data_IF_427420945956
#
_entry.id   IF_427420945956
#
_cell.length_a   1.000
_cell.length_b   1.000
_cell.length_c   1.000
_cell.angle_alpha   90.00
_cell.angle_beta   90.00
_cell.angle_gamma   90.00
#
_symmetry.space_group_name_H-M   'P 1'
#
loop_
_entity.id
_entity.type
_entity.pdbx_description
1 polymer ?
#
# COMPACT_ATOMS: atom_id res chain seq x y z
N UNK A 1 -14.74 12.54 41.00
CA UNK A 1 -14.99 13.52 39.82
C UNK A 1 -14.71 12.59 38.53
N UNK A 2 -15.63 12.84 37.87
CA UNK A 2 -16.36 11.59 36.91
C UNK A 2 -15.48 12.52 35.28
N UNK A 3 -14.21 12.07 35.08
CA UNK A 3 -14.25 13.12 33.74
C UNK A 3 -14.82 12.46 32.61
N UNK A 4 -15.90 13.07 31.82
CA UNK A 4 -16.69 13.62 30.98
C UNK A 4 -15.72 14.04 29.77
N UNK A 5 -15.27 12.80 29.33
CA UNK A 5 -14.74 12.96 27.98
C UNK A 5 -15.52 13.28 27.13
N UNK A 6 -15.78 14.35 25.89
CA UNK A 6 -16.69 14.23 24.89
C UNK A 6 -15.54 13.17 23.61
N UNK A 7 -16.92 11.99 23.86
CA UNK A 7 -16.21 11.27 22.62
C UNK A 7 -16.80 11.35 20.82
N UNK A 8 -15.65 12.37 20.18
CA UNK A 8 -15.96 13.00 18.87
C UNK A 8 -16.30 12.22 17.71
N UNK A 9 -15.76 10.21 17.68
CA UNK A 9 -16.30 9.33 17.28
C UNK A 9 -17.63 9.09 17.41
N UNK A 10 -17.56 7.88 16.84
CA UNK A 10 -18.96 7.00 16.96
C UNK A 10 -18.51 6.05 18.32
N UNK A 11 -19.58 5.65 19.18
CA UNK A 11 -19.85 4.49 20.41
C UNK A 11 -18.49 3.34 19.90
N UNK A 12 -19.04 2.59 19.08
CA UNK A 12 -17.84 1.59 18.59
C UNK A 12 -16.86 1.85 18.39
N UNK A 13 -16.26 2.72 17.88
CA UNK A 13 -14.99 3.22 17.48
C UNK A 13 -14.50 3.79 18.74
N UNK A 14 -14.82 4.46 19.24
CA UNK A 14 -14.71 4.70 20.68
C UNK A 14 -14.25 3.29 21.70
N UNK A 15 -15.08 2.45 22.18
CA UNK A 15 -14.92 1.32 22.57
C UNK A 15 -13.75 0.61 21.70
N UNK A 16 -13.90 0.12 20.82
CA UNK A 16 -12.24 -0.25 19.95
C UNK A 16 -11.43 0.43 20.12
N UNK A 17 -11.03 1.86 20.09
CA UNK A 17 -9.91 2.43 20.55
C UNK A 17 -9.55 2.49 21.92
N UNK A 18 -10.59 2.26 22.93
CA UNK A 18 -10.55 2.04 24.24
C UNK A 18 -10.10 0.81 24.61
N UNK A 19 -10.42 -0.34 23.92
CA UNK A 19 -10.41 -1.86 23.98
C UNK A 19 -8.15 -1.83 23.31
N UNK A 20 -8.11 -1.64 22.49
CA UNK A 20 -6.79 -1.16 22.21
C UNK A 20 -6.33 -0.72 23.24
N UNK A 21 -6.39 0.56 23.92
CA UNK A 21 -5.53 0.89 24.51
C UNK A 21 -5.20 0.42 26.17
N UNK A 22 -6.52 -0.45 26.54
CA UNK A 22 -6.99 -1.23 27.93
C UNK A 22 -5.80 -2.50 28.11
N UNK A 23 -5.96 -3.40 26.37
CA UNK A 23 -4.80 -4.24 26.41
C UNK A 23 -3.05 -3.47 25.72
N UNK A 24 -2.60 -2.35 25.53
CA UNK A 24 -1.49 -1.53 25.29
C UNK A 24 -0.85 -1.70 27.13
N UNK A 25 -2.23 -1.30 27.69
CA UNK A 25 -1.51 -0.68 29.20
C UNK A 25 -1.63 -2.45 30.43
N UNK A 26 -2.25 -3.60 29.73
CA UNK A 26 -2.88 -4.36 30.53
C UNK A 26 -3.62 -4.32 31.57
N UNK A 27 -4.06 -3.83 31.29
CA UNK A 27 -5.73 -3.06 32.41
C UNK A 27 -6.11 -4.31 32.50
N UNK A 28 -6.76 -5.30 32.22
CA UNK A 28 -7.70 -6.40 31.95
C UNK A 28 -6.48 -7.34 33.39
N UNK A 29 -5.51 -7.65 33.03
CA UNK A 29 -4.52 -8.51 33.22
C UNK A 29 -4.04 -7.67 34.78
N UNK A 30 -3.88 -6.75 35.09
CA UNK A 30 -3.73 -6.11 36.44
C UNK A 30 -4.49 -5.97 36.75
N UNK A 31 -5.69 -6.16 36.60
CA UNK A 31 -7.26 -5.82 37.62
C UNK A 31 -7.70 -7.55 37.86
N UNK A 32 -7.15 -8.42 37.21
CA UNK A 32 -7.68 -10.46 37.27
C UNK A 32 -6.63 -10.45 38.38
N UNK A 33 -5.26 -9.95 38.06
CA UNK A 33 -4.44 -10.11 39.19
C UNK A 33 -4.35 -9.33 40.48
N UNK A 34 -4.89 -8.30 40.44
CA UNK A 34 -5.16 -7.49 41.40
C UNK A 34 -6.25 -8.12 42.58
N UNK A 35 -7.22 -9.23 42.13
CA UNK A 35 -8.21 -9.55 42.64
C UNK A 35 -8.22 -10.38 43.68
N UNK A 36 -7.17 -11.16 43.81
CA UNK A 36 -6.58 -12.19 44.87
C UNK A 36 -5.41 -11.60 45.50
N UNK A 37 -5.07 -11.96 46.88
CA UNK A 37 -3.54 -11.74 46.86
C UNK A 37 -2.84 -12.90 46.40
N UNK A 38 -1.50 -12.42 45.73
CA UNK A 38 -0.66 -13.65 45.62
C UNK A 38 0.21 -13.15 46.34
N UNK A 39 1.35 -14.12 46.63
CA UNK A 39 2.38 -14.10 47.73
C UNK A 39 3.43 -13.60 46.70
N UNK A 40 4.62 -13.04 47.28
CA UNK A 40 5.94 -12.33 46.86
C UNK A 40 6.68 -13.59 45.88
N UNK A 41 6.76 -15.04 46.36
CA UNK A 41 7.15 -16.09 45.80
C UNK A 41 6.74 -16.70 44.62
N UNK A 42 5.11 -16.69 44.55
CA UNK A 42 4.73 -17.11 43.90
C UNK A 42 3.99 -16.20 42.51
N UNK A 43 4.40 -14.58 42.93
CA UNK A 43 4.69 -13.93 41.49
C UNK A 43 6.22 -14.10 40.95
N UNK A 44 7.38 -14.22 41.84
CA UNK A 44 8.41 -14.32 41.04
C UNK A 44 8.41 -15.67 40.39
N UNK A 45 8.08 -16.59 40.50
CA UNK A 45 7.54 -17.31 39.65
C UNK A 45 6.94 -17.56 38.51
N UNK A 46 5.52 -17.29 38.39
CA UNK A 46 5.07 -16.86 37.47
C UNK A 46 5.26 -15.92 36.37
N UNK A 47 6.14 -14.85 36.78
CA UNK A 47 6.89 -14.07 36.05
C UNK A 47 7.62 -14.67 35.58
N UNK A 48 8.45 -15.65 35.79
CA UNK A 48 9.56 -16.69 35.28
C UNK A 48 9.43 -17.67 34.42
N UNK A 49 7.96 -18.20 34.90
CA UNK A 49 7.22 -19.03 33.87
C UNK A 49 6.52 -18.14 32.74
N UNK A 50 6.21 -17.16 32.92
CA UNK A 50 5.62 -16.58 31.29
C UNK A 50 6.79 -16.04 30.67
N UNK A 51 7.80 -15.44 31.44
CA UNK A 51 9.07 -15.44 30.24
C UNK A 51 9.21 -16.33 29.33
N UNK A 52 9.22 -17.63 30.27
CA UNK A 52 9.87 -18.61 29.19
C UNK A 52 8.77 -19.27 28.41
N UNK A 53 7.84 -18.59 28.72
CA UNK A 53 6.58 -19.06 27.63
C UNK A 53 6.15 -18.53 26.63
N UNK A 54 6.92 -16.98 26.92
CA UNK A 54 6.87 -16.30 25.45
C UNK A 54 8.26 -16.54 24.66
N UNK A 55 9.43 -16.92 24.96
CA UNK A 55 10.45 -17.14 24.14
C UNK A 55 10.36 -18.43 23.53
N UNK A 56 9.54 -19.17 24.16
CA UNK A 56 9.25 -20.44 23.53
C UNK A 56 8.19 -20.19 22.55
N UNK A 57 7.23 -19.84 22.39
CA UNK A 57 6.22 -18.93 21.51
C UNK A 57 6.44 -18.29 20.47
N UNK A 58 7.69 -17.38 20.90
CA UNK A 58 8.16 -16.37 19.52
C UNK A 58 9.11 -17.57 18.50
N UNK A 59 9.95 -18.60 19.60
CA UNK A 59 10.71 -19.32 18.47
C UNK A 59 9.48 -20.26 17.44
N UNK A 60 8.39 -21.02 18.25
CA UNK A 60 7.76 -21.11 17.19
C UNK A 60 6.84 -20.83 16.27
N UNK A 61 6.93 -19.23 16.66
CA UNK A 61 6.07 -18.40 15.87
C UNK A 61 7.19 -18.51 14.68
N UNK A 62 8.56 -18.23 14.81
CA UNK A 62 9.62 -18.23 14.20
C UNK A 62 9.73 -19.55 13.00
N UNK A 63 9.72 -20.67 13.89
CA UNK A 63 9.43 -21.59 13.03
C UNK A 63 8.26 -21.69 11.95
N UNK A 64 7.13 -21.44 12.69
CA UNK A 64 5.84 -21.63 11.73
C UNK A 64 6.03 -20.58 10.74
N UNK A 65 6.60 -19.26 10.32
CA UNK A 65 6.84 -17.52 9.72
C UNK A 65 8.00 -18.78 8.79
N UNK A 66 9.16 -19.03 9.09
CA UNK A 66 9.56 -20.04 8.55
C UNK A 66 9.39 -21.41 7.60
N UNK A 67 8.35 -22.09 8.13
CA UNK A 67 7.46 -23.40 7.46
C UNK A 67 7.21 -22.59 6.17
N UNK A 68 5.70 -21.19 6.69
CA UNK A 68 5.47 -20.54 5.84
C UNK A 68 6.17 -19.86 4.89
N UNK A 69 7.33 -19.75 5.10
CA UNK A 69 8.07 -19.11 4.30
C UNK A 69 8.84 -20.38 2.79
N UNK A 70 9.02 -21.03 3.35
CA UNK A 70 9.59 -22.55 2.39
C UNK A 70 7.87 -23.26 2.08
N UNK A 71 6.91 -23.48 2.72
CA UNK A 71 5.64 -24.20 1.79
C UNK A 71 4.93 -23.27 1.42
N UNK A 72 5.20 -21.57 1.56
CA UNK A 72 5.21 -20.96 0.59
C UNK A 72 5.73 -20.28 -0.94
N UNK A 73 6.44 -21.51 -1.25
CA UNK A 73 6.61 -21.80 -2.72
C UNK A 73 5.79 -21.12 -3.19
N UNK A 74 6.31 -19.95 -3.95
CA UNK A 74 5.48 -18.93 -4.67
C UNK A 74 4.63 -17.85 -4.27
N UNK A 75 5.02 -17.09 -3.42
CA UNK A 75 5.58 -15.63 -2.92
C UNK A 75 6.46 -15.87 -4.26
N UNK A 76 5.87 -15.28 -5.88
CA UNK A 76 5.99 -14.99 -6.99
C UNK A 76 7.61 -13.85 -6.26
N UNK A 77 8.68 -14.20 -7.05
CA UNK A 77 9.65 -13.64 -7.15
C UNK A 77 9.58 -12.11 -7.86
N UNK A 78 9.64 -11.14 -6.33
CA UNK A 78 8.96 -10.09 -6.72
C UNK A 78 9.99 -9.35 -7.76
N UNK A 79 9.99 -9.79 -8.85
CA UNK A 79 10.54 -9.05 -9.93
C UNK A 79 10.02 -7.39 -9.73
N UNK A 80 11.64 -6.55 -9.35
CA UNK A 80 10.76 -5.14 -8.97
C UNK A 80 10.23 -4.95 -9.86
N UNK A 81 9.05 -4.49 -9.39
CA UNK A 81 8.22 -3.67 -10.62
C UNK A 81 8.36 -2.31 -10.85
N UNK A 82 9.39 -2.18 -12.11
CA UNK A 82 9.54 -0.57 -12.08
C UNK A 82 8.20 0.48 -11.96
N UNK A 83 8.43 1.28 -10.41
CA UNK A 83 7.12 1.94 -10.15
C UNK A 83 6.98 3.55 -10.92
N UNK A 84 7.19 3.15 -12.45
CA UNK A 84 7.08 4.52 -13.11
C UNK A 84 6.27 5.00 -13.26
N UNK A 85 4.60 4.47 -13.74
CA UNK A 85 3.43 5.21 -13.40
C UNK A 85 3.51 5.92 -11.93
N UNK A 86 3.67 5.20 -11.05
CA UNK A 86 3.35 5.94 -9.48
C UNK A 86 4.16 7.28 -9.26
N UNK A 87 5.77 6.98 -9.86
CA UNK A 87 6.69 8.38 -9.77
C UNK A 87 6.20 9.33 -10.95
N UNK A 88 5.47 9.38 -12.17
CA UNK A 88 4.94 10.05 -13.27
C UNK A 88 4.12 10.53 -12.28
N UNK A 89 2.85 9.67 -11.72
CA UNK A 89 2.06 10.43 -10.84
C UNK A 89 1.83 11.54 -10.05
N UNK A 90 2.93 10.98 -8.91
CA UNK A 90 3.44 11.87 -8.28
C UNK A 90 3.86 13.22 -8.41
N UNK A 91 4.28 13.53 -9.75
CA UNK A 91 4.97 14.58 -10.28
C UNK A 91 3.53 15.63 -10.73
N UNK A 92 2.60 14.87 -10.84
CA UNK A 92 1.25 15.47 -11.63
C UNK A 92 1.07 16.80 -10.36
N UNK A 93 0.80 17.76 -11.31
CA UNK A 93 0.65 19.20 -10.79
C UNK A 93 -0.64 20.28 -11.88
N UNK A 94 -0.95 19.44 -12.14
CA UNK A 94 -2.11 19.88 -13.45
C UNK A 94 -1.98 20.84 -14.46
N UNK A 95 -0.66 21.73 -14.81
CA UNK A 95 -0.22 22.46 -15.24
C UNK A 95 0.82 21.63 -16.27
N UNK A 96 1.45 20.59 -15.87
CA UNK A 96 2.55 19.72 -16.25
C UNK A 96 1.96 18.75 -16.78
N UNK A 97 0.23 18.80 -17.54
CA UNK A 97 0.02 17.02 -18.00
C UNK A 97 0.31 17.32 -19.63
N UNK A 98 0.70 18.13 -20.57
CA UNK A 98 1.52 17.79 -22.00
C UNK A 98 2.99 17.16 -21.71
N UNK A 99 3.65 17.75 -20.65
CA UNK A 99 4.80 17.37 -20.82
C UNK A 99 4.85 15.95 -20.16
N UNK A 100 4.34 15.23 -19.29
CA UNK A 100 3.79 13.79 -18.94
C UNK A 100 3.30 13.01 -19.63
N UNK A 101 2.68 13.84 -20.58
CA UNK A 101 1.90 13.01 -21.55
C UNK A 101 3.35 12.42 -22.61
N UNK A 102 4.04 13.24 -22.96
CA UNK A 102 5.51 13.01 -23.78
C UNK A 102 6.04 12.11 -23.21
N UNK A 103 6.50 12.44 -21.86
CA UNK A 103 6.99 11.32 -20.99
C UNK A 103 6.57 10.12 -20.82
N UNK A 104 5.09 10.21 -20.51
CA UNK A 104 4.39 8.59 -20.80
C UNK A 104 4.53 8.07 -21.64
N UNK A 105 4.95 8.62 -22.88
CA UNK A 105 4.40 8.29 -24.31
C UNK A 105 5.81 7.30 -24.91
N UNK A 106 6.71 8.25 -24.59
CA UNK A 106 8.29 8.04 -24.33
C UNK A 106 8.49 6.21 -23.83
N UNK A 107 8.61 6.57 -22.63
CA UNK A 107 8.56 5.24 -21.54
C UNK A 107 7.48 4.22 -22.06
N UNK A 108 6.47 4.49 -22.71
CA UNK A 108 5.27 3.27 -23.57
C UNK A 108 6.48 2.50 -24.62
N UNK A 109 6.85 3.74 -25.60
CA UNK A 109 7.28 3.21 -26.83
C UNK A 109 8.85 2.21 -26.02
N UNK A 110 9.88 2.61 -25.12
CA UNK A 110 10.39 1.96 -24.65
C UNK A 110 10.51 0.72 -24.32
N UNK A 111 9.47 0.43 -23.65
CA UNK A 111 8.95 -0.43 -22.64
C UNK A 111 8.48 -1.67 -23.66
N UNK A 112 7.82 -1.07 -24.50
CA UNK A 112 6.95 -2.15 -25.55
C UNK A 112 7.80 -2.48 -26.75
N UNK A 113 9.22 -1.81 -27.01
CA UNK A 113 10.18 -2.21 -27.53
C UNK A 113 10.93 -3.39 -27.12
N UNK A 114 11.33 -3.08 -25.79
CA UNK A 114 12.16 -4.09 -24.54
C UNK A 114 11.24 -5.54 -24.10
N UNK A 115 9.31 -5.92 -24.89
CA UNK A 115 9.26 -6.78 -24.71
C UNK A 115 9.13 -7.66 -25.63
N UNK A 116 9.30 -9.21 -25.21
CA UNK A 116 9.51 -10.27 -25.80
C UNK A 116 8.39 -10.61 -26.87
N UNK A 117 8.53 -10.83 -28.08
CA UNK A 117 8.01 -11.30 -29.24
C UNK A 117 6.64 -12.13 -28.41
N UNK A 118 6.99 -13.24 -27.80
CA UNK A 118 6.02 -13.92 -27.51
C UNK A 118 4.92 -13.66 -26.58
N UNK A 119 5.15 -12.23 -25.87
CA UNK A 119 3.87 -11.40 -25.03
C UNK A 119 3.50 -9.98 -25.48
N UNK A 120 4.18 -9.70 -26.83
CA UNK A 120 4.18 -8.07 -27.93
C UNK A 120 2.84 -7.91 -28.17
N UNK A 121 2.03 -8.92 -28.51
CA UNK A 121 0.56 -9.09 -28.56
C UNK A 121 -0.63 -8.48 -27.91
N UNK A 122 -0.04 -8.98 -26.19
CA UNK A 122 -0.82 -8.90 -25.23
C UNK A 122 -0.43 -7.22 -24.58
N UNK A 123 0.26 -6.43 -25.36
CA UNK A 123 0.01 -5.11 -24.75
C UNK A 123 -0.51 -4.85 -24.25
N UNK A 124 -1.95 -4.51 -25.18
CA UNK A 124 -3.11 -3.94 -24.74
C UNK A 124 -3.86 -4.38 -23.37
N UNK A 125 -3.74 -5.31 -23.12
CA UNK A 125 -4.40 -6.12 -21.65
C UNK A 125 -4.31 -4.97 -20.51
N UNK A 126 -5.89 -4.81 -20.14
CA UNK A 126 -5.51 -4.26 -18.31
C UNK A 126 -4.72 -5.06 -17.43
N UNK A 127 -4.76 -4.27 -16.89
CA UNK A 127 -3.57 -4.65 -15.53
C UNK A 127 -4.92 -6.11 -15.18
N UNK A 128 -6.20 -6.07 -14.64
CA UNK A 128 -6.75 -7.05 -14.08
C UNK A 128 -6.93 -8.58 -14.99
N UNK A 129 -7.01 -7.93 -16.50
CA UNK A 129 -6.34 -9.38 -17.34
C UNK A 129 -4.78 -10.11 -17.54
N UNK A 130 -4.16 -9.15 -16.92
CA UNK A 130 -2.83 -9.63 -17.14
C UNK A 130 -2.83 -10.58 -15.78
N UNK A 131 -3.10 -9.87 -14.66
CA UNK A 131 -3.23 -11.01 -13.83
C UNK A 131 -3.96 -11.92 -13.75
N UNK A 132 -5.08 -11.98 -14.40
CA UNK A 132 -5.76 -13.30 -14.44
C UNK A 132 -5.31 -14.11 -15.47
N UNK A 133 -4.55 -13.84 -16.59
CA UNK A 133 -3.64 -14.81 -17.42
C UNK A 133 -2.50 -14.60 -17.02
N UNK A 134 -1.71 -14.40 -16.13
CA UNK A 134 -0.59 -14.46 -15.29
C UNK A 134 0.38 -15.94 -15.65
N UNK A 135 -0.53 -17.15 -15.32
CA UNK A 135 0.15 -18.55 -15.73
C UNK A 135 0.40 -18.75 -16.96
N UNK A 136 -0.90 -18.49 -17.76
CA UNK A 136 -1.12 -18.96 -19.23
C UNK A 136 0.01 -17.79 -19.75
N UNK A 137 0.70 -16.62 -19.12
CA UNK A 137 1.80 -15.56 -20.52
C UNK A 137 2.93 -16.11 -19.85
N UNK A 138 3.11 -16.83 -18.29
CA UNK A 138 4.36 -17.56 -17.83
C UNK A 138 4.70 -18.79 -18.87
N UNK A 139 3.35 -19.87 -19.04
CA UNK A 139 3.68 -20.46 -19.70
C UNK A 139 4.07 -20.34 -21.32
N UNK A 140 3.76 -19.63 -21.56
CA UNK A 140 3.58 -19.52 -23.21
C UNK A 140 5.31 -19.04 -23.56
N UNK A 141 5.74 -17.64 -22.63
CA UNK A 141 7.01 -17.65 -22.26
C UNK A 141 8.43 -18.76 -22.33
N UNK A 142 8.10 -19.67 -21.32
CA UNK A 142 8.60 -20.76 -21.45
C UNK A 142 9.13 -21.57 -22.55
N UNK A 143 7.29 -21.87 -23.18
CA UNK A 143 7.24 -22.58 -23.91
C UNK A 143 8.75 -21.71 -25.78
N UNK A 144 8.60 -20.63 -25.62
CA UNK A 144 9.38 -20.24 -26.52
C UNK A 144 10.86 -19.86 -25.74
N UNK A 145 10.94 -20.73 -25.20
CA UNK A 145 12.65 -20.74 -24.40
C UNK A 145 12.84 -19.70 -24.26
N UNK A 146 12.33 -18.85 -22.92
CA UNK A 146 12.83 -17.34 -22.00
C UNK A 146 13.16 -18.50 -20.44
N UNK A 147 13.86 -17.90 -20.13
CA UNK A 147 14.42 -18.15 -19.02
C UNK A 147 13.14 -17.97 -17.39
N UNK A 148 12.86 -18.33 -17.21
CA UNK A 148 11.91 -18.34 -15.85
C UNK A 148 11.55 -16.84 -15.03
N UNK A 149 12.75 -16.28 -15.42
CA UNK A 149 13.42 -14.66 -14.71
C UNK A 149 12.80 -13.74 -15.41
N UNK A 150 13.27 -14.07 -16.73
CA UNK A 150 12.95 -12.75 -18.34
C UNK A 150 11.59 -13.07 -18.32
N UNK A 151 10.85 -14.40 -18.39
CA UNK A 151 9.29 -14.24 -18.31
C UNK A 151 8.62 -13.88 -17.44
N UNK A 152 9.18 -13.34 -16.05
CA UNK A 152 8.38 -12.76 -14.99
C UNK A 152 8.47 -11.46 -15.17
N UNK A 153 9.58 -10.67 -15.57
CA UNK A 153 10.29 -9.86 -16.03
C UNK A 153 9.06 -8.75 -17.52
N UNK A 154 9.12 -9.74 -18.01
CA UNK A 154 8.37 -9.48 -19.04
C UNK A 154 7.15 -8.98 -18.67
N UNK A 155 6.45 -10.01 -17.75
CA UNK A 155 5.01 -10.04 -17.34
C UNK A 155 4.83 -8.54 -16.36
N UNK A 156 6.09 -8.50 -15.72
CA UNK A 156 6.11 -6.99 -15.16
C UNK A 156 5.81 -5.74 -15.58
N UNK A 157 6.53 -6.01 -16.90
CA UNK A 157 6.53 -4.88 -17.97
C UNK A 157 5.16 -4.14 -18.10
N UNK A 158 4.52 -5.61 -18.80
CA UNK A 158 2.93 -5.73 -19.01
C UNK A 158 1.82 -5.02 -18.20
N UNK A 159 2.44 -5.27 -16.94
CA UNK A 159 1.63 -4.61 -15.93
C UNK A 159 2.31 -3.37 -15.75
N UNK A 160 2.91 -2.56 -15.96
CA UNK A 160 3.59 -1.29 -16.15
C UNK A 160 3.05 -0.47 -17.12
N UNK A 161 3.02 -0.80 -18.41
CA UNK A 161 2.18 -0.84 -19.50
C UNK A 161 1.00 -0.02 -19.19
N UNK A 162 0.25 -1.09 -19.12
CA UNK A 162 -1.22 -1.09 -18.82
C UNK A 162 -1.61 -0.20 -17.74
N UNK A 163 -0.56 0.27 -16.77
CA UNK A 163 -0.90 1.31 -15.94
C UNK A 163 -0.50 2.86 -16.84
N UNK A 164 0.73 2.82 -17.28
CA UNK A 164 1.12 3.87 -17.89
C UNK A 164 -0.27 4.44 -19.21
N UNK A 165 -0.44 3.43 -19.46
CA UNK A 165 -1.91 3.97 -20.65
C UNK A 165 -3.26 4.08 -19.92
N UNK A 166 -3.24 3.69 -18.48
CA UNK A 166 -4.73 4.11 -17.87
C UNK A 166 -3.89 5.45 -17.00
N UNK A 167 -2.80 5.65 -16.87
CA UNK A 167 -2.54 7.26 -16.17
C UNK A 167 -2.55 8.41 -17.55
N UNK A 168 -2.08 7.87 -18.69
CA UNK A 168 -2.41 8.53 -19.80
C UNK A 168 -3.90 8.81 -20.56
N UNK A 169 -4.68 7.83 -20.00
CA UNK A 169 -6.02 8.19 -20.76
C UNK A 169 -6.79 8.78 -19.65
N UNK A 170 -6.32 8.63 -18.05
CA UNK A 170 -6.88 10.14 -17.29
C UNK A 170 -6.10 11.20 -17.91
N UNK A 171 -5.17 11.50 -18.05
CA UNK A 171 -4.17 12.85 -17.94
C UNK A 171 -5.03 13.17 -19.49
N UNK A 172 -6.01 12.74 -20.13
CA UNK A 172 -6.14 13.21 -21.23
C UNK A 172 -7.31 13.64 -21.20
N UNK A 173 -8.40 12.60 -20.33
CA UNK A 173 -9.39 13.06 -19.72
C UNK A 173 -9.51 14.61 -19.26
N UNK A 174 -8.75 14.61 -18.37
CA UNK A 174 -8.23 16.10 -17.19
C UNK A 174 -7.98 16.67 -18.09
N UNK A 175 -7.53 17.08 -19.51
CA UNK A 175 -7.23 18.54 -19.78
C UNK A 175 -8.46 19.29 -20.71
N UNK A 176 -9.82 18.20 -21.05
CA UNK A 176 -10.91 18.49 -22.30
C UNK A 176 -11.78 18.75 -21.01
N UNK A 177 -11.36 18.68 -19.75
CA UNK A 177 -12.38 19.88 -18.40
C UNK A 177 -11.95 21.21 -18.50
N UNK A 178 -10.91 22.24 -18.98
CA UNK A 178 -10.75 23.56 -18.96
C UNK A 178 -11.38 24.10 -19.92
N UNK A 179 -12.27 24.01 -20.46
CA UNK A 179 -13.12 24.74 -21.53
C UNK A 179 -14.64 24.65 -21.05
N UNK A 180 -15.43 24.26 -20.16
CA UNK A 180 -16.98 24.02 -19.32
C UNK A 180 -16.76 25.48 -18.34
N UNK A 181 -17.30 26.71 -18.90
CA UNK A 181 -17.43 27.71 -17.72
C UNK A 181 -18.63 27.64 -16.46
N UNK A 182 -18.04 26.18 -15.66
CA UNK A 182 -19.41 25.90 -14.75
C UNK A 182 -18.16 25.86 -13.86
N UNK A 183 -17.84 26.84 -12.59
CA UNK A 183 -16.98 26.81 -11.68
C UNK A 183 -17.57 26.69 -10.41
N UNK A 184 -18.51 25.47 -10.24
CA UNK A 184 -19.28 25.04 -9.14
C UNK A 184 -18.81 23.83 -8.62
N UNK A 185 -17.60 22.88 -8.81
CA UNK A 185 -17.29 21.17 -8.76
C UNK A 185 -15.95 20.82 -9.20
N UNK A 186 -15.19 21.86 -9.23
CA UNK A 186 -13.99 21.56 -9.45
C UNK A 186 -13.27 21.52 -7.77
N UNK A 187 -12.80 20.37 -7.72
CA UNK A 187 -12.13 19.75 -6.06
C UNK A 187 -11.18 21.00 -6.34
N UNK A 188 -10.45 21.23 -5.44
CA UNK A 188 -8.99 21.73 -5.04
C UNK A 188 -7.96 21.30 -5.96
N UNK A 189 -6.97 21.46 -6.53
CA UNK A 189 -5.86 20.93 -6.92
C UNK A 189 -4.97 20.92 -6.17
N UNK A 190 -4.05 20.14 -5.89
CA UNK A 190 -3.00 19.93 -5.10
C UNK A 190 -2.58 20.86 -4.18
N UNK A 191 -2.42 21.91 -5.39
CA UNK A 191 -1.15 23.33 -5.10
C UNK A 191 -2.21 24.13 -3.96
N UNK A 192 -3.89 24.20 -4.43
CA UNK A 192 -4.56 24.93 -3.86
C UNK A 192 -4.60 24.30 -2.65
N UNK A 193 -4.67 22.92 -2.46
CA UNK A 193 -4.84 22.49 -0.86
C UNK A 193 -3.94 22.49 -0.12
N UNK A 194 -2.90 22.65 -0.85
CA UNK A 194 -1.24 22.58 0.43
C UNK A 194 -0.96 24.28 0.30
N UNK A 195 -1.66 25.55 -0.75
CA UNK A 195 -1.53 26.73 -0.08
C UNK A 195 -2.67 26.80 1.05
N UNK A 196 -3.98 26.64 0.99
CA UNK A 196 -4.77 26.56 2.27
C UNK A 196 -4.51 25.78 3.25
N UNK A 197 -3.89 24.52 3.01
CA UNK A 197 -3.05 24.13 4.48
C UNK A 197 -2.17 25.11 5.09
N UNK A 198 -1.20 25.57 4.46
CA UNK A 198 -0.50 26.82 4.66
C UNK A 198 -0.44 28.09 5.30
N UNK A 199 -1.59 28.76 4.75
CA UNK A 199 -2.41 29.75 5.44
C UNK A 199 -2.97 29.48 6.97
N UNK A 200 -3.61 28.16 6.75
CA UNK A 200 -4.49 28.04 8.03
C UNK A 200 -3.18 27.79 9.37
N UNK A 201 -2.15 26.93 9.14
CA UNK A 201 -0.94 26.79 9.49
C UNK A 201 -0.28 28.12 9.90
N UNK A 202 -0.48 29.01 9.19
CA UNK A 202 0.22 30.61 9.65
C UNK A 202 -0.62 31.30 10.54
N UNK A 203 -1.86 31.09 10.23
CA UNK A 203 -2.93 31.68 11.36
C UNK A 203 -2.83 31.12 12.88
N UNK A 204 -2.35 29.73 12.69
CA UNK A 204 -2.14 29.19 14.04
C UNK A 204 -1.25 29.70 14.76
N UNK A 205 -0.06 29.72 13.98
CA UNK A 205 1.21 30.49 14.67
C UNK A 205 1.21 31.79 15.20
N UNK A 206 0.47 32.44 14.46
CA UNK A 206 -0.05 34.09 14.75
C UNK A 206 -0.61 34.39 15.92
N UNK A 207 -1.61 33.34 16.11
CA UNK A 207 -2.44 33.87 17.58
C UNK A 207 -2.16 33.48 18.95
N UNK A 208 -0.60 33.41 18.85
CA UNK A 208 -0.03 33.44 20.62
C UNK A 208 0.95 34.45 19.98
#
# INVERSE_FOLDING_TARGET
>A
MWNRARVKTTPQQALGQLSRLSRRYNIEKIQKLSANFEKACWRTLRCAEERAYRQKYAFLKHCLNVIKAQTGGMKQQVVPLENLASQISGRFNGDNAASLHEQINANLQVLISSLPSCIRKDDGLTVAEVTSKKAELLQRCLENGLPLTESQQAICKLIEIAKLKRLNKTLGSGSKRKDSTDNITQGYVKRELEAMAAEHMAHVQSGQ
#
